data_IF_632863106840
#
_entry.id   IF_632863106840
#
_cell.length_a   1.000
_cell.length_b   1.000
_cell.length_c   1.000
_cell.angle_alpha   90.00
_cell.angle_beta   90.00
_cell.angle_gamma   90.00
#
_symmetry.space_group_name_H-M   'P 1'
#
loop_
_entity.id
_entity.type
_entity.pdbx_description
1 polymer ?
#
# COMPACT_ATOMS: atom_id res chain seq x y z
N UNK A 1 -73.60 -48.87 7.57
CA UNK A 1 -72.73 -47.66 6.19
C UNK A 1 -71.15 -47.63 7.07
N UNK A 2 -70.54 -48.59 6.00
CA UNK A 2 -69.23 -49.00 6.81
C UNK A 2 -68.61 -49.28 5.11
N UNK A 3 -67.99 -47.81 4.27
CA UNK A 3 -67.37 -48.17 3.06
C UNK A 3 -65.94 -48.53 3.19
N UNK A 4 -65.43 -49.68 3.13
CA UNK A 4 -64.40 -50.03 3.91
C UNK A 4 -63.31 -49.43 3.31
N UNK A 5 -61.98 -49.80 4.26
CA UNK A 5 -60.84 -49.54 4.03
C UNK A 5 -60.05 -50.45 2.76
N UNK A 6 -60.51 -49.91 1.67
CA UNK A 6 -59.29 -50.61 0.33
C UNK A 6 -59.09 -49.29 -0.28
N UNK A 7 -58.53 -48.02 0.26
CA UNK A 7 -57.61 -47.23 -0.27
C UNK A 7 -56.82 -48.05 -1.23
N UNK A 8 -57.49 -47.88 -2.73
CA UNK A 8 -56.48 -48.67 -3.88
C UNK A 8 -55.00 -48.11 -4.14
N UNK A 9 -54.12 -49.06 -3.81
CA UNK A 9 -52.37 -49.22 -3.59
C UNK A 9 -51.86 -48.06 -4.61
N UNK A 10 -52.24 -48.23 -5.95
CA UNK A 10 -51.57 -46.84 -6.83
C UNK A 10 -52.09 -45.77 -6.05
N UNK A 11 -53.19 -45.15 -5.54
CA UNK A 11 -53.61 -43.72 -5.61
C UNK A 11 -52.81 -43.51 -4.21
N UNK A 12 -52.53 -44.61 -3.20
CA UNK A 12 -51.59 -44.09 -2.34
C UNK A 12 -49.97 -43.98 -2.78
N UNK A 13 -49.50 -44.92 -3.81
CA UNK A 13 -47.61 -45.01 -4.33
C UNK A 13 -47.98 -43.48 -4.87
N UNK A 14 -48.85 -43.07 -5.45
CA UNK A 14 -48.76 -41.85 -6.37
C UNK A 14 -48.75 -40.34 -5.21
N UNK A 15 -49.57 -40.61 -4.14
CA UNK A 15 -49.43 -39.60 -3.18
C UNK A 15 -48.24 -40.00 -3.09
N UNK A 16 -47.77 -40.87 -2.28
CA UNK A 16 -46.41 -41.05 -1.71
C UNK A 16 -45.55 -40.43 -2.41
N UNK A 17 -44.94 -40.83 -3.91
CA UNK A 17 -44.67 -40.30 -4.74
C UNK A 17 -44.28 -38.78 -4.68
N UNK A 18 -45.23 -37.91 -5.01
CA UNK A 18 -45.58 -36.39 -4.59
C UNK A 18 -45.02 -36.03 -3.40
N UNK A 19 -45.79 -36.70 -2.48
CA UNK A 19 -45.14 -36.06 -0.93
C UNK A 19 -43.74 -36.31 -1.34
N UNK A 20 -42.91 -37.02 -1.33
CA UNK A 20 -41.32 -37.32 -1.38
C UNK A 20 -41.05 -36.03 -2.03
N UNK A 21 -41.18 -35.70 -3.69
CA UNK A 21 -41.26 -34.40 -4.51
C UNK A 21 -41.25 -33.39 -3.70
N UNK A 22 -42.51 -33.19 -3.17
CA UNK A 22 -42.58 -32.13 -2.47
C UNK A 22 -41.64 -31.42 -1.60
N UNK A 23 -41.59 -33.07 -0.56
CA UNK A 23 -40.68 -32.63 1.03
C UNK A 23 -39.04 -32.42 0.08
N UNK A 24 -38.41 -33.24 -0.89
CA UNK A 24 -37.04 -32.75 -1.42
C UNK A 24 -37.29 -31.55 -2.23
N UNK A 25 -38.31 -30.53 -2.26
CA UNK A 25 -38.54 -29.06 -2.73
C UNK A 25 -38.10 -28.57 -1.73
N UNK A 26 -38.55 -28.57 -0.73
CA UNK A 26 -38.42 -27.73 0.61
C UNK A 26 -37.02 -27.94 1.17
N UNK A 27 -36.20 -29.10 1.09
CA UNK A 27 -35.08 -29.33 1.40
C UNK A 27 -34.22 -28.58 0.62
N UNK A 28 -34.56 -28.68 -0.33
CA UNK A 28 -33.48 -27.70 -1.80
C UNK A 28 -34.17 -25.94 -1.18
N UNK A 29 -35.17 -25.63 -1.13
CA UNK A 29 -35.37 -24.28 -0.70
C UNK A 29 -34.63 -23.77 0.63
N UNK A 30 -34.84 -25.16 1.61
CA UNK A 30 -33.85 -24.92 2.65
C UNK A 30 -32.67 -24.35 2.73
N UNK A 31 -31.59 -25.68 1.65
CA UNK A 31 -30.64 -25.61 1.49
C UNK A 31 -30.00 -24.06 0.68
N UNK A 32 -31.14 -23.53 -0.26
CA UNK A 32 -30.98 -22.27 -1.11
C UNK A 32 -30.72 -21.26 -0.01
N UNK A 33 -31.44 -21.39 0.67
CA UNK A 33 -31.72 -20.24 2.36
C UNK A 33 -29.89 -19.91 2.87
N UNK A 34 -29.68 -21.37 3.72
CA UNK A 34 -28.87 -21.11 4.48
C UNK A 34 -27.52 -20.82 3.19
N UNK A 35 -27.82 -21.41 2.35
CA UNK A 35 -26.42 -20.55 1.46
C UNK A 35 -26.75 -18.80 1.45
N UNK A 36 -27.53 -18.36 0.70
CA UNK A 36 -27.50 -17.02 0.56
C UNK A 36 -27.44 -16.41 2.12
N UNK A 37 -27.58 -16.86 3.56
CA UNK A 37 -27.77 -16.65 4.94
C UNK A 37 -26.05 -16.64 5.48
N UNK A 38 -25.08 -17.63 4.67
CA UNK A 38 -23.92 -18.25 4.56
C UNK A 38 -23.22 -17.18 3.78
N UNK A 39 -23.40 -16.55 2.92
CA UNK A 39 -23.03 -15.97 1.51
C UNK A 39 -22.99 -14.07 2.04
N UNK A 40 -23.99 -14.18 2.73
CA UNK A 40 -24.55 -12.93 3.03
C UNK A 40 -23.71 -12.24 4.62
N UNK A 41 -23.19 -13.85 5.76
CA UNK A 41 -22.44 -13.36 6.66
C UNK A 41 -21.20 -13.00 6.37
N UNK A 42 -20.68 -14.25 5.30
CA UNK A 42 -19.23 -13.70 4.93
C UNK A 42 -18.67 -12.51 3.93
N UNK A 43 -19.73 -12.40 2.94
CA UNK A 43 -19.58 -10.80 2.39
C UNK A 43 -19.61 -9.48 3.55
N UNK A 44 -20.25 -9.97 4.37
CA UNK A 44 -21.02 -9.12 5.60
C UNK A 44 -19.21 -8.63 6.63
N UNK A 45 -18.81 -10.40 6.45
CA UNK A 45 -17.71 -9.98 7.12
C UNK A 45 -16.15 -9.36 6.85
N UNK A 46 -16.48 -9.79 4.68
CA UNK A 46 -15.67 -8.88 4.19
C UNK A 46 -15.37 -7.31 4.17
N UNK A 47 -16.70 -7.21 4.01
CA UNK A 47 -17.06 -5.12 4.08
C UNK A 47 -16.52 -5.20 5.30
N UNK A 48 -17.24 -5.63 6.40
CA UNK A 48 -16.60 -5.17 7.66
C UNK A 48 -14.97 -5.45 7.78
N UNK A 49 -13.90 -5.18 7.15
CA UNK A 49 -12.61 -5.72 7.32
C UNK A 49 -12.34 -6.43 7.72
N UNK A 50 -13.45 -7.66 8.75
CA UNK A 50 -12.97 -8.34 9.99
C UNK A 50 -11.42 -9.60 9.42
N UNK A 51 -11.83 -9.78 8.33
CA UNK A 51 -10.76 -10.50 8.15
C UNK A 51 -9.71 -10.06 6.57
N UNK A 52 -8.51 -10.82 6.70
CA UNK A 52 -7.45 -10.50 5.00
C UNK A 52 -8.11 -11.90 4.18
N UNK A 53 -8.80 -11.88 3.21
CA UNK A 53 -8.46 -13.00 2.30
C UNK A 53 -7.77 -12.80 1.06
N UNK A 54 -6.84 -13.63 0.71
CA UNK A 54 -6.40 -13.47 -0.42
C UNK A 54 -7.34 -13.63 -1.54
N UNK A 55 -7.05 -13.38 -3.15
CA UNK A 55 -7.92 -13.55 -3.88
C UNK A 55 -8.60 -15.04 -4.52
N UNK A 56 -7.70 -16.03 -4.49
CA UNK A 56 -8.02 -17.66 -4.02
C UNK A 56 -9.14 -18.26 -3.19
N UNK A 57 -8.89 -17.66 -1.50
CA UNK A 57 -9.98 -17.64 -0.96
C UNK A 57 -11.54 -17.18 -0.75
N UNK A 58 -11.32 -15.69 -1.47
CA UNK A 58 -12.71 -15.19 -1.95
C UNK A 58 -13.54 -16.07 -3.48
N UNK A 59 -12.63 -16.43 -4.26
CA UNK A 59 -12.95 -17.74 -5.12
C UNK A 59 -14.09 -18.64 -4.39
N UNK A 60 -13.11 -19.17 -3.44
CA UNK A 60 -13.09 -20.53 -2.78
C UNK A 60 -14.49 -19.98 -1.66
N UNK A 61 -14.69 -19.28 -0.81
CA UNK A 61 -16.09 -18.48 -0.45
C UNK A 61 -17.45 -17.99 -1.09
N UNK A 62 -17.27 -17.39 -2.62
CA UNK A 62 -17.94 -17.28 -3.17
C UNK A 62 -18.88 -18.51 -4.23
N UNK A 63 -18.15 -19.66 -4.23
CA UNK A 63 -18.41 -20.81 -5.13
C UNK A 63 -19.70 -21.24 -4.87
N UNK A 64 -19.67 -22.11 -3.09
CA UNK A 64 -20.97 -22.43 -2.64
C UNK A 64 -22.05 -21.42 -3.21
N UNK A 65 -21.80 -19.89 -2.70
CA UNK A 65 -23.26 -19.66 -3.06
C UNK A 65 -23.70 -19.59 -4.60
N UNK A 66 -22.78 -19.57 -5.47
CA UNK A 66 -23.24 -19.85 -7.04
C UNK A 66 -23.86 -21.35 -7.41
N UNK A 67 -23.23 -22.24 -6.35
CA UNK A 67 -24.54 -23.76 -6.96
C UNK A 67 -25.41 -23.51 -5.76
N UNK A 68 -25.81 -22.58 -5.27
CA UNK A 68 -26.77 -22.69 -4.54
C UNK A 68 -28.10 -21.71 -5.76
N UNK A 69 -27.63 -20.92 -6.94
CA UNK A 69 -28.33 -19.99 -7.75
C UNK A 69 -28.74 -20.72 -8.71
N UNK A 70 -28.43 -22.50 -9.24
CA UNK A 70 -29.51 -23.30 -9.71
C UNK A 70 -30.56 -23.50 -9.32
N UNK A 71 -30.55 -23.89 -7.88
CA UNK A 71 -31.74 -23.94 -7.05
C UNK A 71 -33.14 -23.58 -7.38
N UNK A 72 -32.95 -22.30 -7.39
CA UNK A 72 -34.15 -21.45 -7.56
C UNK A 72 -35.34 -21.53 -8.72
N UNK A 73 -34.50 -22.10 -10.07
CA UNK A 73 -35.25 -22.89 -11.19
C UNK A 73 -35.71 -23.98 -10.68
N UNK A 74 -35.87 -24.52 -9.49
CA UNK A 74 -36.80 -25.82 -9.67
C UNK A 74 -38.47 -25.23 -9.03
N UNK A 75 -39.05 -24.98 -10.15
CA UNK A 75 -40.32 -25.20 -9.77
C UNK A 75 -41.19 -25.72 -8.46
N UNK A 76 -42.22 -25.45 -7.47
CA UNK A 76 -42.85 -26.52 -7.04
C UNK A 76 -43.35 -28.02 -7.58
N UNK A 77 -43.28 -29.27 -7.33
CA UNK A 77 -43.90 -30.01 -7.99
C UNK A 77 -45.52 -29.72 -8.01
N UNK A 78 -46.02 -29.60 -8.44
CA UNK A 78 -47.77 -30.01 -8.60
C UNK A 78 -48.13 -31.59 -9.10
N UNK A 79 -49.09 -31.70 -8.37
CA UNK A 79 -49.71 -33.02 -8.57
C UNK A 79 -49.90 -33.34 -9.78
N UNK A 80 -50.34 -32.76 -10.51
CA UNK A 80 -50.65 -32.51 -12.06
C UNK A 80 -49.20 -32.76 -13.14
N UNK A 81 -48.11 -32.21 -12.81
CA UNK A 81 -46.57 -32.44 -12.92
C UNK A 81 -46.18 -33.63 -12.74
N UNK A 82 -46.45 -34.14 -11.54
CA UNK A 82 -46.27 -35.52 -10.91
C UNK A 82 -46.56 -36.87 -11.43
N UNK A 83 -48.15 -36.56 -11.83
CA UNK A 83 -48.77 -37.55 -13.05
C UNK A 83 -48.32 -37.44 -14.44
N UNK A 84 -47.95 -35.99 -15.01
CA UNK A 84 -46.90 -36.35 -16.32
C UNK A 84 -46.07 -36.92 -16.26
N UNK A 85 -45.38 -36.73 -15.44
CA UNK A 85 -43.47 -37.15 -14.87
C UNK A 85 -44.19 -38.70 -14.81
N UNK A 86 -44.85 -39.47 -14.27
CA UNK A 86 -45.16 -40.79 -14.03
C UNK A 86 -45.45 -41.67 -15.72
N UNK A 87 -46.19 -40.59 -16.06
CA UNK A 87 -46.64 -41.19 -16.94
C UNK A 87 -45.50 -41.16 -18.59
N UNK A 88 -44.76 -40.19 -18.19
CA UNK A 88 -43.20 -39.88 -19.25
C UNK A 88 -42.55 -40.89 -18.84
N UNK A 89 -42.92 -41.41 -17.81
CA UNK A 89 -41.06 -42.50 -17.36
C UNK A 89 -42.19 -43.79 -17.54
N UNK A 90 -43.41 -43.92 -18.12
CA UNK A 90 -43.96 -45.20 -17.92
C UNK A 90 -45.22 -45.15 -18.56
N UNK A 91 -44.81 -44.97 -20.68
CA UNK A 91 -45.67 -45.36 -21.26
C UNK A 91 -47.38 -45.92 -21.33
N UNK A 92 -46.99 -47.31 -20.51
CA UNK A 92 -48.38 -47.72 -20.32
C UNK A 92 -48.92 -46.50 -19.23
N UNK A 93 -48.52 -45.80 -18.24
CA UNK A 93 -49.67 -44.99 -17.69
C UNK A 93 -50.66 -43.90 -18.98
N UNK A 94 -49.81 -43.64 -20.19
CA UNK A 94 -50.04 -42.68 -20.44
C UNK A 94 -51.91 -42.41 -20.76
N UNK A 95 -52.35 -41.42 -20.05
CA UNK A 95 -53.47 -40.78 -19.98
C UNK A 95 -54.13 -41.72 -18.80
N UNK A 96 -53.79 -42.65 -18.40
CA UNK A 96 -54.58 -43.18 -17.47
C UNK A 96 -54.59 -42.76 -15.93
N UNK A 97 -53.32 -42.57 -15.95
CA UNK A 97 -53.28 -41.57 -14.28
C UNK A 97 -53.99 -40.43 -14.70
N UNK A 98 -53.77 -39.70 -15.74
CA UNK A 98 -54.61 -38.52 -15.63
C UNK A 98 -56.28 -38.56 -15.38
N UNK A 99 -56.51 -39.62 -15.99
CA UNK A 99 -57.95 -39.76 -15.72
C UNK A 99 -58.52 -40.06 -14.21
N UNK A 100 -57.59 -40.54 -13.65
CA UNK A 100 -57.64 -41.11 -11.98
C UNK A 100 -57.32 -39.93 -10.92
N UNK A 101 -56.54 -39.04 -11.50
CA UNK A 101 -56.17 -37.88 -10.87
C UNK A 101 -57.01 -36.46 -11.11
N UNK A 102 -57.37 -36.33 -12.32
CA UNK A 102 -58.31 -35.49 -12.91
C UNK A 102 -59.34 -35.54 -13.44
N UNK A 103 -60.65 -36.46 -13.39
CA UNK A 103 -61.33 -37.03 -13.95
C UNK A 103 -62.35 -35.77 -14.23
N UNK A 104 -63.24 -35.91 -15.58
CA UNK A 104 -63.78 -35.32 -16.02
C UNK A 104 -65.08 -34.24 -15.27
N UNK A 105 -65.41 -33.30 -15.54
CA UNK A 105 -66.39 -32.74 -14.65
C UNK A 105 -67.99 -33.40 -14.77
N UNK A 106 -68.47 -34.18 -15.44
CA UNK A 106 -69.94 -34.43 -16.09
C UNK A 106 -70.30 -36.02 -15.34
N UNK A 107 -71.36 -36.04 -14.37
CA UNK A 107 -71.46 -37.08 -13.93
C UNK A 107 -71.42 -38.28 -14.08
N UNK A 108 -72.20 -38.32 -15.85
CA UNK A 108 -72.97 -39.64 -16.09
C UNK A 108 -71.73 -40.58 -16.70
N UNK A 109 -70.56 -40.22 -17.22
CA UNK A 109 -69.62 -40.86 -17.77
C UNK A 109 -68.14 -41.37 -16.92
N UNK A 110 -68.65 -40.55 -15.96
CA UNK A 110 -66.92 -40.18 -15.21
C UNK A 110 -66.36 -41.28 -14.53
N UNK A 111 -67.45 -42.17 -13.91
CA UNK A 111 -67.45 -43.23 -12.64
C UNK A 111 -67.14 -44.18 -13.54
N UNK A 112 -67.66 -44.59 -14.85
CA UNK A 112 -67.42 -45.97 -15.63
C UNK A 112 -66.16 -45.86 -16.40
N UNK A 113 -65.47 -44.19 -16.59
CA UNK A 113 -64.02 -44.24 -17.29
C UNK A 113 -63.15 -44.28 -16.19
N UNK A 114 -63.09 -43.57 -14.73
CA UNK A 114 -62.22 -43.52 -13.79
C UNK A 114 -61.94 -44.92 -13.19
N UNK A 115 -63.13 -46.24 -12.99
CA UNK A 115 -63.38 -47.73 -12.80
C UNK A 115 -61.95 -48.26 -13.68
N UNK A 116 -62.57 -47.74 -15.07
CA UNK A 116 -61.85 -48.25 -16.01
C UNK A 116 -59.88 -48.25 -16.05
N UNK A 117 -59.64 -46.74 -15.85
CA UNK A 117 -58.71 -46.41 -16.02
C UNK A 117 -57.85 -47.14 -14.65
N UNK A 118 -58.32 -47.08 -13.90
CA UNK A 118 -57.82 -47.31 -12.64
C UNK A 118 -57.64 -48.76 -12.14
N UNK A 119 -58.00 -49.44 -12.70
CA UNK A 119 -58.19 -51.12 -13.05
C UNK A 119 -56.94 -51.21 -13.90
N UNK A 120 -57.30 -50.96 -15.03
CA UNK A 120 -56.35 -50.67 -16.13
C UNK A 120 -54.98 -50.62 -15.41
N UNK A 121 -55.04 -49.07 -14.73
CA UNK A 121 -53.28 -48.93 -14.09
C UNK A 121 -53.05 -49.74 -12.84
N UNK A 122 -53.99 -50.22 -11.93
CA UNK A 122 -53.16 -51.11 -10.97
C UNK A 122 -52.97 -52.62 -11.52
N UNK A 123 -53.75 -53.10 -12.60
CA UNK A 123 -53.02 -54.31 -13.32
C UNK A 123 -51.30 -53.81 -13.93
N UNK A 124 -51.04 -52.52 -14.41
CA UNK A 124 -50.08 -52.30 -15.20
C UNK A 124 -49.40 -52.45 -13.84
N UNK A 125 -49.88 -51.54 -12.62
CA UNK A 125 -48.49 -51.68 -11.46
C UNK A 125 -48.46 -52.98 -11.45
N UNK A 126 -49.17 -54.00 -11.14
CA UNK A 126 -48.98 -55.08 -10.14
C UNK A 126 -47.72 -56.15 -11.10
N UNK A 127 -48.28 -55.84 -12.76
CA UNK A 127 -47.36 -56.51 -13.37
C UNK A 127 -46.12 -56.34 -14.54
N UNK A 128 -45.55 -54.93 -13.79
CA UNK A 128 -44.87 -54.25 -14.00
C UNK A 128 -44.00 -52.69 -12.92
N UNK A 129 -43.03 -52.78 -12.96
CA UNK A 129 -42.16 -52.83 -11.39
C UNK A 129 -42.41 -51.21 -12.01
N UNK A 130 -43.42 -50.39 -11.42
CA UNK A 130 -43.47 -48.87 -11.47
C UNK A 130 -41.58 -48.17 -10.78
N UNK A 131 -41.53 -47.40 -11.73
CA UNK A 131 -40.20 -46.77 -11.42
C UNK A 131 -40.40 -46.01 -10.24
N UNK A 132 -39.19 -46.72 -9.21
CA UNK A 132 -38.44 -46.22 -7.67
C UNK A 132 -38.81 -45.02 -7.48
N UNK A 133 -38.88 -43.74 -6.67
CA UNK A 133 -38.42 -42.18 -6.57
C UNK A 133 -36.60 -42.95 -6.40
N UNK A 134 -35.96 -42.08 -7.15
CA UNK A 134 -34.47 -42.21 -7.58
C UNK A 134 -34.12 -41.46 -6.61
N UNK A 135 -33.66 -41.55 -5.60
CA UNK A 135 -33.13 -40.43 -4.27
C UNK A 135 -31.86 -40.16 -4.69
N UNK A 136 -30.71 -40.81 -5.32
CA UNK A 136 -29.94 -40.59 -6.01
C UNK A 136 -29.42 -39.19 -6.70
N UNK A 137 -30.07 -38.82 -7.52
CA UNK A 137 -29.82 -37.71 -8.35
C UNK A 137 -30.65 -36.53 -7.32
N UNK A 138 -31.18 -36.78 -6.25
CA UNK A 138 -30.83 -35.48 -5.58
C UNK A 138 -29.99 -35.48 -4.56
N UNK A 139 -29.24 -36.58 -4.42
CA UNK A 139 -28.11 -36.31 -3.46
C UNK A 139 -26.88 -35.88 -4.14
N UNK A 140 -26.70 -35.17 -5.39
CA UNK A 140 -25.38 -34.82 -5.87
C UNK A 140 -25.45 -33.32 -5.45
N UNK A 141 -26.11 -32.57 -5.26
CA UNK A 141 -26.25 -31.12 -4.98
C UNK A 141 -26.23 -30.69 -3.63
N UNK A 142 -26.76 -31.67 -2.77
CA UNK A 142 -26.58 -31.49 -1.28
C UNK A 142 -25.40 -32.07 -0.64
N UNK A 143 -24.58 -33.02 -1.20
CA UNK A 143 -23.47 -33.27 -1.23
C UNK A 143 -22.55 -32.41 -1.67
N UNK A 144 -22.41 -31.80 -2.40
CA UNK A 144 -21.65 -30.76 -3.14
C UNK A 144 -21.49 -29.43 -2.37
N UNK A 145 -22.56 -29.35 -1.81
CA UNK A 145 -22.80 -28.13 -0.94
C UNK A 145 -22.19 -28.50 0.57
N UNK A 146 -22.71 -29.50 0.79
CA UNK A 146 -22.45 -30.23 2.00
C UNK A 146 -20.85 -29.81 1.93
N UNK A 147 -19.85 -30.63 0.87
CA UNK A 147 -18.49 -30.67 0.75
C UNK A 147 -18.21 -29.47 0.60
N UNK A 148 -18.79 -28.36 -0.17
CA UNK A 148 -18.05 -26.70 0.11
C UNK A 148 -18.24 -26.01 1.15
N UNK A 149 -19.16 -26.23 2.24
CA UNK A 149 -19.29 -25.96 3.52
C UNK A 149 -17.95 -26.59 4.12
N UNK A 150 -17.96 -28.07 4.20
CA UNK A 150 -16.90 -28.59 4.99
C UNK A 150 -15.46 -27.67 4.10
N UNK A 151 -15.18 -27.50 3.11
CA UNK A 151 -13.77 -26.80 2.44
C UNK A 151 -13.57 -25.69 3.29
N UNK A 152 -14.93 -24.88 3.27
CA UNK A 152 -15.03 -23.47 4.00
C UNK A 152 -14.72 -23.92 5.32
N UNK A 153 -14.92 -24.30 6.05
CA UNK A 153 -14.52 -25.07 7.73
C UNK A 153 -13.25 -24.87 8.09
N UNK A 154 -12.78 -25.97 7.19
CA UNK A 154 -11.31 -26.20 7.20
C UNK A 154 -10.43 -25.51 6.47
N UNK A 155 -10.47 -24.57 5.71
CA UNK A 155 -10.12 -23.20 5.21
C UNK A 155 -10.02 -22.23 6.48
N UNK A 156 -11.38 -22.28 7.02
CA UNK A 156 -11.57 -21.19 7.96
C UNK A 156 -10.83 -21.40 9.54
N UNK A 157 -10.04 -22.10 10.10
CA UNK A 157 -8.38 -22.61 10.43
C UNK A 157 -7.63 -22.15 10.30
N UNK A 158 -6.97 -21.56 8.65
CA UNK A 158 -6.06 -20.84 8.54
C UNK A 158 -6.54 -19.25 8.16
N UNK A 159 -8.00 -18.83 8.76
CA UNK A 159 -8.13 -16.92 8.54
C UNK A 159 -7.46 -16.81 10.19
N UNK A 160 -6.44 -15.88 9.37
CA UNK A 160 -5.46 -15.03 10.84
C UNK A 160 -6.30 -13.97 11.09
N UNK A 161 -7.53 -13.97 11.86
CA UNK A 161 -7.68 -12.36 12.31
C UNK A 161 -6.40 -11.31 12.85
N UNK A 162 -5.87 -10.76 11.55
CA UNK A 162 -5.16 -9.91 11.89
C UNK A 162 -5.66 -8.22 12.51
N UNK A 163 -5.48 -7.84 13.59
CA UNK A 163 -5.68 -6.85 14.33
C UNK A 163 -4.58 -5.92 14.02
N UNK A 164 -5.00 -5.22 12.72
CA UNK A 164 -3.82 -4.58 11.81
C UNK A 164 -3.28 -3.56 12.86
N UNK A 165 -2.21 -3.41 13.07
CA UNK A 165 -1.46 -1.97 13.41
C UNK A 165 -0.17 -1.63 12.91
N UNK A 166 -0.22 -0.23 12.50
CA UNK A 166 1.48 0.09 11.40
C UNK A 166 2.07 1.39 12.63
N UNK A 167 2.79 1.33 13.14
CA UNK A 167 3.51 2.17 14.00
C UNK A 167 5.05 2.42 13.62
N UNK A 168 5.07 3.92 13.21
CA UNK A 168 6.44 4.55 12.61
C UNK A 168 7.25 4.09 13.55
N UNK A 169 8.74 4.05 13.36
CA UNK A 169 9.18 4.07 14.22
C UNK A 169 10.43 5.02 13.87
N UNK A 170 10.45 5.44 12.68
CA UNK A 170 11.35 6.06 12.34
C UNK A 170 11.31 6.46 10.53
N UNK A 171 11.11 8.24 10.84
CA UNK A 171 11.29 8.86 9.84
C UNK A 171 11.53 10.07 10.07
N UNK A 172 12.46 10.45 8.82
CA UNK A 172 12.84 11.92 8.71
C UNK A 172 12.02 12.92 8.34
N UNK A 173 11.45 13.55 9.13
CA UNK A 173 10.28 13.97 8.96
C UNK A 173 10.77 15.28 7.79
N UNK A 174 11.64 15.54 7.94
CA UNK A 174 12.30 16.66 6.94
C UNK A 174 13.87 15.92 5.78
N UNK A 175 13.67 16.39 4.44
CA UNK A 175 15.02 15.80 4.10
C UNK A 175 15.45 17.32 3.03
N UNK A 176 17.20 17.35 2.56
CA UNK A 176 17.20 17.77 1.42
C UNK A 176 17.07 17.58 0.29
N UNK A 177 16.62 18.66 -0.45
CA UNK A 177 16.84 18.17 -2.38
C UNK A 177 17.51 17.01 -2.72
N UNK A 178 16.88 16.42 -3.31
CA UNK A 178 17.71 15.07 -3.98
C UNK A 178 18.32 14.00 -2.89
N UNK A 179 18.16 14.27 -1.38
CA UNK A 179 18.60 13.19 -0.48
C UNK A 179 17.76 12.16 0.23
N UNK A 180 17.84 10.64 0.01
CA UNK A 180 17.11 9.81 0.39
C UNK A 180 16.60 9.85 1.67
N UNK A 181 15.64 9.43 1.81
CA UNK A 181 14.49 9.35 3.21
C UNK A 181 14.87 7.77 4.03
N UNK A 182 15.11 7.19 4.88
CA UNK A 182 14.53 5.97 5.29
C UNK A 182 13.62 6.05 6.38
N UNK A 183 12.51 5.35 5.82
CA UNK A 183 11.15 4.93 6.68
C UNK A 183 11.44 3.44 7.04
N UNK A 184 10.96 3.32 8.65
CA UNK A 184 11.21 2.06 9.07
C UNK A 184 9.95 2.45 10.11
N UNK A 185 9.40 1.05 9.91
CA UNK A 185 7.98 0.98 10.62
C UNK A 185 7.39 -0.78 11.05
N UNK A 186 6.86 -0.72 12.26
CA UNK A 186 6.34 -1.95 12.46
C UNK A 186 5.36 -2.01 12.38
N UNK A 187 4.74 -3.51 12.29
CA UNK A 187 3.72 -3.71 11.87
C UNK A 187 3.60 -5.43 11.68
N UNK A 188 2.40 -5.56 12.17
CA UNK A 188 1.80 -7.34 11.98
C UNK A 188 1.25 -7.73 10.80
N UNK A 189 1.53 -6.87 10.07
CA UNK A 189 0.57 -7.14 8.70
C UNK A 189 1.86 -8.12 7.69
N UNK A 190 1.26 -8.90 6.68
CA UNK A 190 1.86 -9.83 6.07
C UNK A 190 2.58 -9.52 5.19
N UNK A 191 2.39 -7.73 4.34
CA UNK A 191 3.33 -7.13 3.67
C UNK A 191 2.87 -5.69 3.84
N UNK A 192 3.65 -5.02 3.88
CA UNK A 192 3.89 -3.13 3.96
C UNK A 192 4.20 -3.00 2.78
N UNK A 193 3.46 -2.09 2.64
CA UNK A 193 3.68 -1.00 0.87
C UNK A 193 3.60 0.19 1.36
N UNK A 194 3.93 1.52 0.53
CA UNK A 194 4.44 3.05 0.68
C UNK A 194 3.49 2.88 -0.86
N UNK A 195 2.83 4.20 -0.43
CA UNK A 195 2.04 4.74 -1.71
C UNK A 195 2.39 6.24 -1.71
N UNK A 196 3.12 6.94 -2.73
CA UNK A 196 3.36 7.78 -2.95
C UNK A 196 3.60 8.21 -4.13
N UNK A 197 3.72 9.63 -4.42
CA UNK A 197 3.97 9.85 -6.21
C UNK A 197 3.51 9.13 -7.08
N UNK A 198 2.06 8.78 -6.95
CA UNK A 198 0.99 7.42 -8.18
C UNK A 198 1.86 6.45 -8.13
N UNK A 199 2.68 5.97 -7.22
CA UNK A 199 3.16 4.73 -7.49
C UNK A 199 3.40 3.68 -6.32
N UNK A 200 3.62 2.31 -5.85
CA UNK A 200 3.15 2.10 -5.13
C UNK A 200 4.66 0.88 -5.08
N UNK A 201 5.32 0.77 -4.13
CA UNK A 201 6.49 -0.02 -3.45
C UNK A 201 6.29 -0.61 -2.40
N UNK A 202 7.32 -1.71 -2.61
CA UNK A 202 6.59 -2.68 -1.75
C UNK A 202 8.35 -2.58 -0.80
N UNK A 203 7.96 -2.32 0.93
CA UNK A 203 8.55 -2.52 2.05
C UNK A 203 9.74 -3.84 2.16
N UNK A 204 10.98 -4.02 2.61
CA UNK A 204 11.74 -4.49 2.75
C UNK A 204 11.26 -5.22 4.45
N UNK A 205 10.92 -6.28 4.16
CA UNK A 205 10.80 -7.27 5.73
C UNK A 205 12.33 -7.62 6.67
N UNK A 206 12.43 -6.86 7.83
CA UNK A 206 12.95 -7.10 8.90
C UNK A 206 12.47 -7.74 9.64
N UNK A 207 13.80 -7.97 10.77
CA UNK A 207 13.63 -8.71 12.13
C UNK A 207 12.63 -8.02 12.63
N UNK A 208 11.75 -8.85 13.59
CA UNK A 208 10.76 -8.48 14.84
C UNK A 208 9.40 -7.39 14.42
N UNK A 209 8.68 -8.09 13.19
CA UNK A 209 8.17 -7.35 12.43
C UNK A 209 8.04 -5.56 11.57
N UNK A 210 9.42 -5.85 11.48
CA UNK A 210 9.88 -4.15 11.17
C UNK A 210 9.80 -4.10 9.41
N UNK A 211 9.51 -3.42 8.67
CA UNK A 211 9.74 -2.77 7.32
C UNK A 211 10.30 -1.62 7.04
N UNK A 212 11.10 -1.68 6.34
CA UNK A 212 12.26 -0.73 6.00
C UNK A 212 12.16 -0.37 4.26
N UNK A 213 12.28 0.97 3.92
CA UNK A 213 12.48 1.20 2.80
C UNK A 213 13.04 2.73 2.80
N UNK A 214 13.77 2.62 1.56
CA UNK A 214 14.81 4.00 1.17
C UNK A 214 13.67 4.95 0.08
N UNK A 215 13.23 6.06 0.69
CA UNK A 215 12.51 6.99 -0.36
C UNK A 215 12.95 8.39 -0.43
N UNK A 216 13.18 8.78 -2.32
CA UNK A 216 14.11 9.81 -2.90
C UNK A 216 12.88 10.67 -3.04
N UNK A 217 12.48 11.65 -2.09
CA UNK A 217 11.06 12.50 -2.53
C UNK A 217 11.95 13.67 -2.84
N UNK A 218 10.71 13.67 -4.24
CA UNK A 218 11.42 15.09 -5.51
C UNK A 218 11.08 16.85 -4.44
N UNK A 219 9.51 16.35 -4.06
CA UNK A 219 8.94 17.71 -3.62
C UNK A 219 8.36 16.94 -1.70
N UNK A 220 8.01 18.44 -1.38
CA UNK A 220 7.23 17.72 0.56
C UNK A 220 5.82 17.03 -0.15
N UNK A 221 5.97 16.04 0.16
CA UNK A 221 4.82 14.94 -0.20
C UNK A 221 4.24 14.15 1.55
N UNK A 222 2.89 13.44 0.97
CA UNK A 222 2.46 12.44 1.89
C UNK A 222 2.65 11.55 1.77
N UNK A 223 3.01 10.51 1.94
CA UNK A 223 3.19 8.95 1.78
C UNK A 223 2.07 8.41 2.37
N UNK A 224 1.58 7.13 2.16
CA UNK A 224 0.62 6.51 2.79
C UNK A 224 1.35 4.96 3.03
N UNK A 225 1.20 4.70 4.40
CA UNK A 225 1.98 2.85 4.71
C UNK A 225 1.39 2.45 5.09
N UNK A 226 1.32 1.14 5.05
CA UNK A 226 0.57 0.07 4.92
C UNK A 226 0.46 -1.01 4.10
N UNK A 227 -1.00 -2.05 4.22
CA UNK A 227 -1.55 -2.87 3.25
C UNK A 227 -2.94 -2.75 2.68
N UNK A 228 -3.32 -2.55 1.76
CA UNK A 228 -4.90 -2.51 1.42
C UNK A 228 -5.44 -1.19 1.94
N UNK A 229 -6.08 -1.61 2.91
CA UNK A 229 -7.12 0.15 3.39
C UNK A 229 -6.68 0.24 4.72
N UNK A 230 -5.26 -0.27 5.06
CA UNK A 230 -5.08 -0.27 6.89
C UNK A 230 -3.65 0.24 6.37
N UNK A 231 -3.35 1.41 6.25
CA UNK A 231 -2.83 2.54 5.99
C UNK A 231 -2.70 3.48 6.91
N UNK A 232 -1.31 4.27 7.33
CA UNK A 232 -0.70 5.29 8.18
C UNK A 232 -0.18 6.13 7.31
N UNK A 233 -0.99 7.46 7.66
CA UNK A 233 -0.01 8.61 6.66
C UNK A 233 1.48 9.09 7.19
N UNK A 234 2.33 9.19 6.66
CA UNK A 234 3.78 10.30 7.80
C UNK A 234 3.91 11.14 6.03
N UNK A 235 4.68 12.30 6.38
CA UNK A 235 4.52 13.67 6.16
C UNK A 235 6.20 13.80 5.89
N UNK A 236 6.69 13.96 4.75
CA UNK A 236 8.14 13.92 4.21
C UNK A 236 8.21 15.39 3.20
N UNK A 237 8.87 16.21 4.11
CA UNK A 237 8.83 17.90 3.87
C UNK A 237 10.28 17.63 3.27
N UNK A 238 10.62 18.04 1.80
CA UNK A 238 11.75 18.27 0.93
C UNK A 238 12.29 19.73 1.07
N UNK A 239 13.31 20.12 1.31
CA UNK A 239 13.93 21.47 1.81
C UNK A 239 15.01 22.04 0.98
N UNK A 240 14.82 23.21 0.41
CA UNK A 240 16.05 22.95 -0.53
C UNK A 240 17.37 23.11 0.16
N UNK A 241 18.48 22.85 -0.65
CA UNK A 241 19.86 22.74 -0.29
C UNK A 241 20.22 23.93 0.58
N UNK A 242 21.11 24.02 1.37
CA UNK A 242 21.87 25.06 2.63
C UNK A 242 22.67 26.13 1.71
N UNK A 243 21.93 27.12 1.23
CA UNK A 243 22.71 28.17 0.27
C UNK A 243 23.38 29.18 1.08
N UNK A 244 24.65 29.82 0.73
CA UNK A 244 24.75 31.43 1.12
C UNK A 244 24.24 32.26 -0.11
N UNK A 245 23.61 33.18 0.47
CA UNK A 245 22.91 34.09 -0.50
C UNK A 245 23.91 35.67 -0.53
N UNK A 246 24.10 36.00 0.36
CA UNK A 246 25.39 37.18 0.98
C UNK A 246 26.22 36.89 0.99
N UNK A 247 27.42 37.74 0.66
CA UNK A 247 28.59 37.64 1.58
C UNK A 247 28.89 38.95 1.02
N UNK A 248 30.02 39.18 2.13
CA UNK A 248 30.86 40.98 2.48
C UNK A 248 32.16 39.93 2.86
N UNK A 249 32.68 40.34 2.12
CA UNK A 249 34.49 40.21 2.59
C UNK A 249 34.97 41.65 2.99
N UNK A 250 35.82 41.68 4.20
CA UNK A 250 36.67 43.17 4.35
C UNK A 250 37.85 42.53 4.93
N UNK A 251 39.33 42.98 3.97
CA UNK A 251 40.29 43.35 4.27
C UNK A 251 40.91 44.28 5.29
N UNK A 252 41.48 44.16 6.69
CA UNK A 252 41.64 45.11 7.06
C UNK A 252 43.50 44.75 7.25
N UNK A 253 44.12 45.96 6.62
CA UNK A 253 45.87 45.63 6.69
C UNK A 253 46.27 45.66 8.07
N UNK A 254 47.69 45.66 7.94
CA UNK A 254 48.32 45.77 8.96
C UNK A 254 48.13 47.58 9.04
N UNK A 255 48.64 48.17 9.94
CA UNK A 255 48.50 49.75 10.50
C UNK A 255 49.62 50.54 10.25
N UNK A 256 50.43 50.01 9.59
CA UNK A 256 52.10 50.58 8.99
C UNK A 256 51.90 50.46 7.59
N UNK A 257 50.91 49.56 6.73
CA UNK A 257 51.07 49.66 5.47
C UNK A 257 49.99 50.98 4.78
N UNK A 258 49.17 51.69 5.84
CA UNK A 258 48.63 52.78 6.06
C UNK A 258 47.63 52.66 4.79
N UNK A 259 46.62 51.33 4.21
CA UNK A 259 46.20 51.41 2.92
C UNK A 259 44.69 51.24 3.89
N UNK A 260 43.54 51.90 3.72
CA UNK A 260 42.34 51.69 3.71
C UNK A 260 41.62 50.25 3.79
N UNK A 261 40.73 49.85 4.67
CA UNK A 261 40.04 48.51 4.72
C UNK A 261 38.77 48.59 3.16
N UNK A 262 39.79 46.87 2.59
CA UNK A 262 38.92 46.67 1.31
C UNK A 262 37.90 46.23 1.13
N UNK A 263 36.64 46.28 0.45
CA UNK A 263 35.17 45.49 1.14
C UNK A 263 34.66 44.87 -0.32
N UNK A 264 34.58 43.47 -0.31
CA UNK A 264 34.06 42.58 -1.45
C UNK A 264 32.84 42.15 -1.26
N UNK A 265 32.15 42.22 -2.32
CA UNK A 265 30.68 41.36 -1.87
C UNK A 265 30.50 40.34 -2.52
N UNK A 266 31.78 38.97 -2.08
CA UNK A 266 31.75 37.97 -3.01
C UNK A 266 32.93 37.61 -2.13
N UNK A 267 32.59 35.84 -1.95
CA UNK A 267 33.38 35.09 -1.16
C UNK A 267 34.46 35.08 -2.46
N UNK A 268 35.88 35.07 -2.64
CA UNK A 268 36.69 34.98 -3.70
C UNK A 268 36.98 33.66 -3.03
N UNK A 269 37.51 32.60 -4.01
CA UNK A 269 37.80 31.54 -3.90
C UNK A 269 39.22 31.46 -3.29
N UNK A 270 39.87 32.91 -4.06
CA UNK A 270 41.84 32.85 -3.54
C UNK A 270 41.38 34.93 -2.57
N UNK A 271 42.53 34.63 -1.50
CA UNK A 271 42.65 35.76 -1.12
C UNK A 271 43.84 36.05 -1.18
N UNK A 272 44.69 36.88 -1.78
CA UNK A 272 46.04 37.60 -1.83
C UNK A 272 46.10 38.49 -0.88
N UNK A 273 47.12 38.13 0.15
CA UNK A 273 46.96 39.19 1.08
C UNK A 273 48.53 39.63 1.60
N UNK A 274 48.56 40.22 2.33
CA UNK A 274 50.06 40.35 3.42
C UNK A 274 50.11 39.80 4.80
N UNK A 275 51.16 39.17 5.23
CA UNK A 275 51.20 38.69 6.23
C UNK A 275 50.32 39.76 7.65
N UNK A 276 49.62 38.87 8.21
CA UNK A 276 49.26 39.81 9.60
C UNK A 276 48.11 40.22 9.38
N UNK A 277 47.61 40.40 7.83
CA UNK A 277 46.23 40.93 7.34
C UNK A 277 44.81 39.97 8.07
N UNK A 278 44.13 40.96 8.42
CA UNK A 278 42.81 40.39 8.93
C UNK A 278 41.79 40.41 8.12
N UNK A 279 41.40 39.16 7.91
CA UNK A 279 39.90 39.04 6.55
C UNK A 279 39.21 38.86 7.31
N UNK A 280 37.99 39.33 7.65
CA UNK A 280 36.50 39.25 8.26
C UNK A 280 35.65 39.12 7.19
N UNK A 281 35.04 38.23 7.12
CA UNK A 281 33.83 37.84 6.18
C UNK A 281 32.57 37.46 7.06
N UNK A 282 31.29 37.94 6.83
CA UNK A 282 30.18 38.23 7.23
C UNK A 282 29.51 37.66 5.88
N UNK A 283 28.45 36.95 6.20
CA UNK A 283 26.90 36.74 5.69
C UNK A 283 25.67 36.27 6.03
N UNK A 284 24.84 36.07 4.77
CA UNK A 284 23.52 35.66 5.56
C UNK A 284 23.35 34.12 4.33
N UNK A 285 22.96 32.92 4.88
CA UNK A 285 22.49 32.05 4.31
C UNK A 285 20.74 31.85 4.02
N UNK A 286 20.38 31.05 3.64
CA UNK A 286 18.46 30.89 3.35
C UNK A 286 18.33 30.14 4.19
N UNK A 287 19.33 29.59 5.13
CA UNK A 287 18.57 29.10 6.43
C UNK A 287 19.12 29.53 7.78
N UNK A 288 18.76 28.89 8.63
CA UNK A 288 19.39 28.73 9.94
C UNK A 288 20.49 28.40 10.11
N UNK A 289 21.33 28.94 10.49
CA UNK A 289 22.99 27.99 10.76
C UNK A 289 22.90 27.57 12.11
N UNK A 290 23.78 26.62 12.26
CA UNK A 290 24.29 25.93 13.87
C UNK A 290 25.37 25.99 14.49
N UNK A 291 26.28 25.89 12.82
CA UNK A 291 28.02 25.74 13.34
C UNK A 291 28.47 26.08 12.02
N UNK A 292 29.74 26.36 12.20
CA UNK A 292 30.61 26.90 10.71
C UNK A 292 31.95 25.84 10.85
N UNK A 293 32.34 24.41 10.24
CA UNK A 293 32.94 23.68 11.02
C UNK A 293 34.52 24.12 9.79
N UNK A 294 35.76 23.99 10.30
CA UNK A 294 36.97 24.14 9.85
C UNK A 294 37.22 25.92 10.07
N UNK A 295 36.86 26.38 11.14
CA UNK A 295 37.05 27.64 11.80
C UNK A 295 37.26 27.87 13.03
N UNK A 296 37.90 28.78 13.57
CA UNK A 296 37.67 28.96 15.04
C UNK A 296 37.16 30.66 15.63
N UNK A 297 36.40 30.67 16.07
CA UNK A 297 36.03 31.95 16.59
C UNK A 297 35.02 32.50 15.57
N UNK A 298 33.87 31.54 15.10
CA UNK A 298 32.67 32.34 14.51
C UNK A 298 31.71 32.05 15.31
N UNK A 299 30.98 33.92 14.37
CA UNK A 299 29.80 34.20 15.63
C UNK A 299 28.14 33.67 14.26
N UNK A 300 27.51 33.29 15.15
CA UNK A 300 26.34 32.88 14.23
C UNK A 300 25.06 33.23 14.71
N UNK A 301 24.16 34.36 13.84
CA UNK A 301 22.86 34.75 14.41
C UNK A 301 21.64 34.16 13.64
N UNK A 302 21.23 33.55 13.71
CA UNK A 302 19.94 32.57 12.64
C UNK A 302 20.16 32.41 11.04
N UNK A 303 20.53 33.36 10.52
CA UNK A 303 20.58 33.06 9.23
C UNK A 303 22.04 33.92 8.78
N UNK A 304 22.47 34.89 9.93
CA UNK A 304 23.60 35.78 9.62
C UNK A 304 25.00 34.76 10.45
N UNK A 305 25.80 35.31 9.76
CA UNK A 305 27.02 34.37 10.06
C UNK A 305 28.32 35.58 10.23
N UNK A 306 29.31 35.35 11.08
CA UNK A 306 30.56 36.13 10.81
C UNK A 306 31.66 35.14 11.11
N UNK A 307 32.86 35.27 10.47
CA UNK A 307 34.14 35.26 11.07
C UNK A 307 35.32 35.92 10.67
N UNK A 308 36.39 35.48 11.13
CA UNK A 308 38.15 36.36 10.80
C UNK A 308 39.01 35.30 10.93
N UNK A 309 39.55 35.59 9.92
CA UNK A 309 41.00 34.56 9.51
C UNK A 309 41.75 35.29 9.76
N UNK A 310 43.12 35.20 10.00
CA UNK A 310 44.44 36.20 10.15
C UNK A 310 45.14 35.47 9.55
N UNK A 311 45.91 36.27 8.62
CA UNK A 311 46.90 35.64 7.69
C UNK A 311 48.06 35.33 7.94
N UNK A 312 48.74 34.00 8.37
CA UNK A 312 50.41 34.14 8.39
C UNK A 312 51.05 33.25 7.48
N UNK A 313 50.49 32.53 6.68
CA UNK A 313 51.48 31.80 6.22
C UNK A 313 49.83 30.85 4.44
N UNK A 314 50.58 30.52 4.11
CA UNK A 314 49.77 30.22 2.68
C UNK A 314 49.10 29.13 3.08
N UNK A 315 48.08 28.75 3.29
CA UNK A 315 46.81 27.84 4.20
C UNK A 315 45.32 28.34 3.14
N UNK A 316 45.15 26.86 2.80
CA UNK A 316 43.58 26.37 2.04
C UNK A 316 42.63 26.04 3.93
N UNK A 317 41.51 27.07 3.69
CA UNK A 317 40.38 27.20 4.62
C UNK A 317 39.58 25.62 3.70
N UNK A 318 38.93 24.95 4.58
CA UNK A 318 37.47 23.97 3.81
C UNK A 318 36.79 24.52 4.82
N UNK A 319 35.41 25.12 4.39
CA UNK A 319 34.50 25.80 5.17
C UNK A 319 32.86 24.58 5.34
N UNK A 320 32.44 23.81 6.03
CA UNK A 320 30.93 23.37 5.78
C UNK A 320 30.46 24.08 7.00
N UNK A 321 28.93 24.82 6.25
CA UNK A 321 27.75 25.28 7.12
C UNK A 321 27.20 24.17 7.59
N UNK A 322 26.94 24.40 8.81
CA UNK A 322 25.59 23.27 8.96
C UNK A 322 24.19 24.29 9.79
N UNK A 323 23.24 24.05 9.07
CA UNK A 323 22.02 24.25 9.04
C UNK A 323 21.39 23.83 10.73
N UNK A 324 20.54 24.25 11.58
CA UNK A 324 19.63 23.90 12.47
C UNK A 324 18.84 22.49 12.93
N UNK A 325 18.75 21.76 11.33
CA UNK A 325 18.15 20.93 11.08
C UNK A 325 19.11 19.78 11.16
N UNK A 326 20.88 19.75 11.02
CA UNK A 326 21.61 19.07 10.70
C UNK A 326 21.98 18.71 9.40
N UNK A 327 21.78 19.52 8.64
CA UNK A 327 21.68 19.59 7.04
C UNK A 327 22.67 20.60 6.68
N UNK A 328 23.73 19.87 6.05
CA UNK A 328 25.26 21.02 5.68
C UNK A 328 25.26 21.10 4.16
N UNK A 329 25.83 22.12 4.33
CA UNK A 329 26.01 22.60 2.79
C UNK A 329 27.49 22.40 1.80
N UNK A 330 27.26 22.55 0.68
CA UNK A 330 28.93 21.84 -0.19
C UNK A 330 29.74 22.53 0.83
N UNK A 331 31.35 21.69 0.32
CA UNK A 331 32.22 22.68 1.33
C UNK A 331 32.55 23.79 0.55
N UNK A 332 32.44 24.61 1.06
CA UNK A 332 33.31 26.48 0.62
C UNK A 332 34.72 26.32 0.48
N UNK A 333 35.70 26.70 -0.42
CA UNK A 333 37.02 26.87 -0.29
C UNK A 333 37.72 27.87 -0.35
N UNK A 334 38.36 28.39 1.04
CA UNK A 334 39.14 29.54 0.55
C UNK A 334 40.63 29.59 0.76
N UNK A 335 41.45 29.56 -0.36
CA UNK A 335 42.95 29.80 -0.43
C UNK A 335 43.36 30.92 -0.13
N UNK A 336 44.17 30.93 0.86
CA UNK A 336 45.15 32.20 1.26
C UNK A 336 45.99 31.83 0.98
N UNK A 337 46.79 33.21 0.39
CA UNK A 337 48.44 32.95 -0.35
C UNK A 337 48.21 34.47 0.51
N UNK A 338 49.33 34.12 1.41
CA UNK A 338 50.39 35.24 1.91
C UNK A 338 51.22 35.78 0.97
N UNK A 339 51.48 37.17 1.10
CA UNK A 339 52.60 37.62 0.71
C UNK A 339 53.70 38.36 1.40
N UNK A 340 54.59 37.43 2.10
CA UNK A 340 55.53 38.20 2.86
C UNK A 340 56.25 39.13 3.06
N UNK A 341 55.99 39.62 4.05
CA UNK A 341 56.46 41.34 4.46
C UNK A 341 57.81 41.63 4.93
N UNK A 342 58.30 41.05 3.49
CA UNK A 342 59.82 41.19 4.23
C UNK A 342 60.33 43.02 4.04
N UNK A 343 61.21 43.37 4.53
CA UNK A 343 62.17 44.23 4.89
C UNK A 343 62.82 44.16 3.08
N UNK A 344 62.83 45.49 2.68
CA UNK A 344 63.63 45.36 1.45
C UNK A 344 64.91 45.65 1.76
N UNK A 345 65.49 44.58 1.52
CA UNK A 345 66.81 44.40 1.74
C UNK A 345 67.89 45.97 0.58
N UNK A 346 68.11 46.58 0.94
CA UNK A 346 68.89 47.59 -0.01
C UNK A 346 70.60 47.58 -0.35
N UNK A 347 70.78 46.45 -1.40
CA UNK A 347 72.53 46.49 -1.56
C UNK A 347 73.04 47.80 -1.89
N UNK A 348 73.55 48.37 -1.59
CA UNK A 348 74.19 49.72 -2.48
C UNK A 348 75.64 48.92 -3.38
N UNK A 349 74.94 48.91 -4.79
CA UNK A 349 76.34 48.47 -5.36
C UNK A 349 77.37 49.63 -5.46
N UNK A 350 78.39 49.73 -4.92
CA UNK A 350 79.40 50.84 -4.96
C UNK A 350 79.58 50.99 -6.27
N UNK A 351 80.28 51.82 -7.22
CA UNK A 351 80.93 51.84 -8.64
C UNK A 351 82.22 51.62 -8.02
N UNK A 352 82.68 50.60 -9.59
CA UNK A 352 84.01 50.40 -8.98
C UNK A 352 85.07 51.78 -9.67
N UNK A 353 85.10 52.71 -8.04
CA UNK A 353 86.35 53.50 -8.59
C UNK A 353 85.99 54.76 -7.35
N UNK A 354 87.14 55.06 -7.07
CA UNK A 354 87.31 55.93 -5.58
C UNK A 354 86.96 57.19 -6.40
N UNK A 355 85.46 57.51 -5.76
CA UNK A 355 84.78 58.98 -6.02
C UNK A 355 84.68 59.76 -4.56
N UNK A 356 85.35 60.14 -4.19
CA UNK A 356 85.65 61.69 -2.99
C UNK A 356 84.21 61.85 -2.86
N UNK A 357 82.70 61.86 -2.55
CA UNK A 357 81.46 61.79 -2.54
C UNK A 357 81.47 63.51 -1.60
N UNK A 358 81.67 64.64 -2.32
CA UNK A 358 81.77 65.79 -1.41
C UNK A 358 80.72 66.62 -2.11
N UNK A 359 79.24 66.49 -1.35
CA UNK A 359 77.95 67.93 -1.92
C UNK A 359 77.16 67.17 -2.11
N UNK A 360 75.82 66.86 -1.83
CA UNK A 360 74.91 66.77 -2.18
C UNK A 360 74.04 66.02 -3.66
N UNK A 361 74.25 64.50 -3.90
CA UNK A 361 73.91 64.12 -5.14
C UNK A 361 72.44 63.20 -5.11
N UNK A 362 71.67 63.76 -5.04
CA UNK A 362 70.68 62.62 -5.70
C UNK A 362 70.71 61.30 -6.48
N UNK A 363 70.61 60.78 -5.56
CA UNK A 363 70.77 58.87 -6.38
C UNK A 363 68.81 58.53 -7.14
N UNK A 364 69.76 58.11 -8.32
CA UNK A 364 67.71 57.92 -9.06
C UNK A 364 67.66 56.64 -8.31
N UNK A 365 66.47 56.07 -7.97
CA UNK A 365 66.37 54.86 -7.82
C UNK A 365 65.33 54.51 -8.94
N UNK A 366 66.27 53.48 -9.77
CA UNK A 366 65.62 52.56 -11.10
C UNK A 366 64.73 51.74 -10.41
N UNK A 367 63.69 51.49 -10.57
CA UNK A 367 62.80 50.60 -10.70
C UNK A 367 62.64 49.75 -11.55
#
# INVERSE_FOLDING_TARGET
MHIQDTKKPLIFRVLSFHKRRVFVFFIYRLLFALSFLFFYISFVGILKRHFVFDYKEIGLLLFPSFVSLILPLIKLPSLRNTVKYLEMMNPDFKGRLFLVFFPFKTEQDDNKWFNQALSESENIYFSKRVPVFDWRKFYVPSVLFILSIIIFLSSHKNLKVINPYIDVLYTKGYVAEGEPSFVLVKSNLPEVFVYGAGRREKMIKMRDFRWGIVLKPDTTSVFRIGYRHYTRDIKIEVLPLLQIEQVEVKYIYPEYINVPAQIESTIPEEVNSIEGTIVRVSGMANRRLRSIEGIDNEKIYGKRFTFHIRVYKDTTYILTFEDSLNLTSDDYKIKIHCIPDEKPEIEIVYPQGDYRITTTNLVPLVF
#
